data_IF_844679418902
#
_entry.id   IF_844679418902
#
_cell.length_a   1.000
_cell.length_b   1.000
_cell.length_c   1.000
_cell.angle_alpha   90.00
_cell.angle_beta   90.00
_cell.angle_gamma   90.00
#
_symmetry.space_group_name_H-M   'P 1'
#
loop_
_entity.id
_entity.type
_entity.pdbx_description
1 polymer ?
#
# COMPACT_ATOMS: atom_id res chain seq x y z
N UNK A 1 -8.14 0.97 14.02
CA UNK A 1 -7.49 2.57 13.12
C UNK A 1 -7.74 1.44 11.72
N UNK A 2 -8.31 1.68 10.50
CA UNK A 2 -8.20 1.16 9.47
C UNK A 2 -6.93 1.26 8.51
N UNK A 3 -6.25 0.69 7.95
CA UNK A 3 -4.98 1.10 7.16
C UNK A 3 -5.01 0.08 6.16
N UNK A 4 -4.27 1.20 4.46
CA UNK A 4 -4.43 0.68 3.67
C UNK A 4 -3.00 0.75 3.07
N UNK A 5 -2.39 -0.16 2.68
CA UNK A 5 -0.61 -0.66 1.88
C UNK A 5 -0.37 0.66 1.21
N UNK A 6 1.12 0.59 1.40
CA UNK A 6 1.62 1.31 0.31
C UNK A 6 1.18 0.68 -1.27
N UNK A 7 0.61 1.52 -1.96
CA UNK A 7 0.32 1.42 -3.05
C UNK A 7 0.68 2.86 -3.73
N UNK A 8 0.32 2.79 -5.93
CA UNK A 8 0.48 3.57 -6.41
C UNK A 8 -0.29 3.53 -7.50
N UNK A 9 -1.47 4.98 -8.15
CA UNK A 9 -2.19 4.72 -8.84
C UNK A 9 -2.02 5.51 -10.18
N UNK A 10 -2.29 4.94 -11.12
CA UNK A 10 -2.61 5.39 -12.81
C UNK A 10 -3.38 6.86 -12.82
N UNK A 11 -4.18 7.44 -11.76
CA UNK A 11 -4.83 8.55 -12.07
C UNK A 11 -4.57 9.21 -10.77
N UNK A 12 -5.12 10.82 -11.49
CA UNK A 12 -4.51 12.47 -10.61
C UNK A 12 -6.09 12.46 -9.71
N UNK A 13 -6.33 12.12 -8.45
CA UNK A 13 -6.96 11.66 -6.95
C UNK A 13 -6.91 12.95 -6.20
N UNK A 14 -8.45 13.56 -6.86
CA UNK A 14 -9.49 14.72 -5.48
C UNK A 14 -9.56 13.97 -4.57
N UNK A 15 -9.06 13.74 -3.35
CA UNK A 15 -9.39 13.06 -2.52
C UNK A 15 -9.71 14.11 -1.23
N UNK A 16 -11.22 14.39 -1.07
CA UNK A 16 -12.05 14.89 -0.23
C UNK A 16 -12.17 14.01 1.23
N UNK A 17 -11.95 14.95 2.60
CA UNK A 17 -12.75 14.53 3.40
C UNK A 17 -14.00 15.23 3.90
N UNK A 18 -15.29 14.19 4.05
CA UNK A 18 -16.41 14.75 4.12
C UNK A 18 -16.65 14.81 6.08
N UNK A 19 -16.08 13.97 6.49
CA UNK A 19 -16.77 13.57 8.09
C UNK A 19 -15.03 13.08 8.72
N UNK A 20 -14.76 12.81 9.21
CA UNK A 20 -13.63 12.50 10.17
C UNK A 20 -12.13 13.25 9.47
N UNK A 21 -11.14 12.41 9.95
CA UNK A 21 -9.56 12.24 9.02
C UNK A 21 -8.74 11.39 8.57
N UNK A 22 -8.36 11.70 7.32
CA UNK A 22 -7.13 10.91 6.74
C UNK A 22 -6.01 11.33 7.04
N UNK A 23 -5.48 10.46 7.05
CA UNK A 23 -3.65 10.56 7.27
C UNK A 23 -3.37 9.65 6.30
N UNK A 24 -1.91 10.69 5.43
CA UNK A 24 -1.52 9.87 4.31
C UNK A 24 -0.20 9.94 4.91
N UNK A 25 0.72 8.75 3.89
CA UNK A 25 2.07 9.09 3.98
C UNK A 25 2.94 8.78 2.63
N UNK A 26 3.17 9.60 1.66
CA UNK A 26 3.54 9.95 0.63
C UNK A 26 4.46 9.40 0.30
N UNK A 27 5.13 9.30 -0.87
CA UNK A 27 6.53 9.11 -1.47
C UNK A 27 6.03 9.35 -2.88
N UNK A 28 7.08 10.33 -3.02
CA UNK A 28 7.16 10.64 -4.31
C UNK A 28 7.60 9.75 -5.69
N UNK A 29 6.80 9.59 -6.93
CA UNK A 29 7.03 8.51 -8.10
C UNK A 29 9.06 8.01 -8.01
N UNK A 30 9.63 9.12 -7.79
CA UNK A 30 11.51 9.05 -7.97
C UNK A 30 11.84 8.66 -6.84
N UNK A 31 11.04 7.89 -5.38
CA UNK A 31 11.52 7.50 -4.36
C UNK A 31 11.37 5.50 -4.48
N UNK A 32 10.93 5.42 -5.58
CA UNK A 32 10.61 3.86 -6.46
C UNK A 32 11.89 3.34 -6.13
N UNK A 33 13.68 3.46 -6.39
CA UNK A 33 14.66 2.72 -6.41
C UNK A 33 14.56 2.33 -4.99
N UNK A 34 14.14 3.34 -3.91
CA UNK A 34 14.00 2.85 -2.56
C UNK A 34 12.91 1.85 -1.87
N UNK A 35 11.32 1.74 -2.63
CA UNK A 35 10.92 1.37 -2.18
C UNK A 35 10.83 -0.20 -2.50
N UNK A 36 10.78 -1.30 -1.70
CA UNK A 36 10.65 -2.21 -1.97
C UNK A 36 9.33 -3.09 -2.39
N UNK A 37 9.94 -3.75 -3.98
CA UNK A 37 8.97 -4.49 -4.15
C UNK A 37 9.15 -6.17 -4.46
N UNK A 38 8.21 -6.52 -3.82
CA UNK A 38 8.51 -8.12 -3.99
C UNK A 38 7.12 -8.81 -5.05
N UNK A 39 7.19 -10.24 -5.25
CA UNK A 39 6.73 -10.77 -6.15
C UNK A 39 5.89 -11.64 -5.36
N UNK A 40 4.61 -11.49 -5.53
CA UNK A 40 3.18 -12.33 -4.63
C UNK A 40 2.53 -13.60 -5.56
N UNK A 41 2.23 -14.46 -4.84
CA UNK A 41 0.96 -14.90 -5.35
C UNK A 41 -0.56 -14.10 -5.08
N UNK A 42 -1.98 -13.93 -5.89
CA UNK A 42 -2.39 -13.69 -5.66
C UNK A 42 -3.32 -14.76 -4.32
N UNK A 43 -4.10 -13.80 -3.52
CA UNK A 43 -4.71 -14.58 -2.61
C UNK A 43 -6.12 -13.90 -2.13
N UNK A 44 -7.15 -14.80 -1.34
CA UNK A 44 -8.52 -14.14 -1.03
C UNK A 44 -8.46 -14.63 -0.11
N UNK A 45 -8.91 -13.55 0.97
CA UNK A 45 -9.83 -13.99 2.79
C UNK A 45 -10.60 -14.92 2.08
N UNK A 46 -10.94 -16.16 2.40
CA UNK A 46 -12.36 -16.67 3.09
C UNK A 46 -13.18 -16.35 4.70
N UNK A 47 -13.77 -15.84 4.74
CA UNK A 47 -15.00 -16.03 6.13
C UNK A 47 -14.83 -18.02 5.94
N UNK A 48 -14.47 -18.05 7.26
CA UNK A 48 -15.23 -19.61 7.58
C UNK A 48 -16.32 -19.60 8.97
N UNK A 49 -16.69 -20.53 9.43
CA UNK A 49 -17.88 -20.40 10.05
C UNK A 49 -17.17 -19.74 11.43
N UNK A 50 -18.12 -19.00 12.41
CA UNK A 50 -17.95 -18.24 13.60
C UNK A 50 -16.59 -17.04 13.41
N UNK A 51 -16.90 -16.46 12.03
CA UNK A 51 -16.26 -15.40 11.94
C UNK A 51 -14.62 -15.70 11.73
N UNK A 52 -14.00 -16.77 11.86
CA UNK A 52 -12.66 -17.15 11.78
C UNK A 52 -12.11 -16.71 9.95
N UNK A 53 -11.22 -16.36 9.31
CA UNK A 53 -10.51 -16.27 7.93
C UNK A 53 -9.79 -16.97 7.53
N UNK A 54 -10.02 -17.57 6.73
CA UNK A 54 -8.76 -18.58 5.83
C UNK A 54 -8.01 -17.79 4.34
N UNK A 55 -6.59 -18.01 3.86
CA UNK A 55 -6.40 -17.79 3.10
C UNK A 55 -6.21 -18.29 1.91
N UNK A 56 -7.03 -18.20 0.96
CA UNK A 56 -7.03 -19.22 -0.36
C UNK A 56 -5.89 -18.47 -1.41
N UNK A 57 -5.04 -18.85 -1.88
CA UNK A 57 -4.30 -18.97 -3.06
C UNK A 57 -5.68 -19.36 -4.29
N UNK A 58 -4.82 -18.07 -5.55
CA UNK A 58 -5.66 -18.34 -6.72
C UNK A 58 -5.28 -18.70 -7.56
N UNK A 59 -4.81 -20.34 -7.58
CA UNK A 59 -4.38 -21.14 -8.45
C UNK A 59 -4.07 -21.29 -9.78
N UNK A 60 -4.83 -19.95 -10.93
CA UNK A 60 -4.78 -19.84 -11.99
C UNK A 60 -4.36 -18.20 -11.96
N UNK A 61 -3.87 -17.66 -10.63
CA UNK A 61 -3.38 -16.66 -10.34
C UNK A 61 -2.21 -16.06 -11.26
N UNK A 62 -1.65 -15.04 -12.19
CA UNK A 62 0.12 -15.04 -12.08
C UNK A 62 0.00 -14.11 -11.05
N UNK A 63 1.56 -14.45 -10.46
CA UNK A 63 2.33 -13.43 -9.34
C UNK A 63 1.98 -11.92 -9.82
N UNK A 64 2.08 -11.08 -8.76
CA UNK A 64 2.01 -9.52 -8.69
C UNK A 64 3.11 -8.95 -8.32
N UNK A 65 3.37 -7.86 -8.49
CA UNK A 65 3.94 -6.97 -7.95
C UNK A 65 3.88 -6.23 -6.67
N UNK A 66 4.38 -6.10 -5.25
CA UNK A 66 3.43 -5.57 -4.39
C UNK A 66 4.76 -5.04 -3.59
N UNK A 67 4.07 -3.92 -2.88
CA UNK A 67 5.37 -2.73 -1.83
C UNK A 67 5.35 -4.00 -0.32
N UNK A 68 6.45 -4.24 -0.02
CA UNK A 68 6.51 -5.29 0.75
C UNK A 68 7.10 -4.72 2.05
N UNK A 69 7.24 -3.01 2.26
CA UNK A 69 7.94 -2.48 3.19
C UNK A 69 6.60 -2.16 4.22
N UNK A 70 6.04 -2.36 5.74
CA UNK A 70 5.37 -1.38 6.33
C UNK A 70 5.92 0.22 6.30
N UNK A 71 5.07 1.14 5.85
CA UNK A 71 5.90 2.55 5.94
C UNK A 71 5.51 3.02 7.76
N UNK A 72 5.06 2.69 8.53
CA UNK A 72 4.47 2.74 9.53
C UNK A 72 6.09 1.58 10.87
N UNK A 73 6.66 1.14 10.57
CA UNK A 73 7.29 0.03 11.01
C UNK A 73 8.04 -0.41 10.15
N UNK A 74 9.16 0.52 9.63
CA UNK A 74 9.96 -0.43 8.00
C UNK A 74 10.92 -1.74 8.68
N UNK A 75 11.11 -2.44 8.18
CA UNK A 75 11.99 -3.47 8.65
C UNK A 75 13.22 -2.90 7.59
N UNK A 76 14.23 -2.10 8.17
CA UNK A 76 15.41 -1.56 7.68
C UNK A 76 16.33 -2.74 7.86
N UNK A 77 16.38 -3.24 8.29
CA UNK A 77 17.56 -4.49 8.41
C UNK A 77 17.27 -5.79 7.05
N UNK A 78 15.82 -5.73 6.90
CA UNK A 78 15.23 -6.70 5.21
C UNK A 78 15.48 -5.21 4.08
N UNK A 79 15.08 -4.41 4.65
CA UNK A 79 14.65 -3.39 3.37
C UNK A 79 15.83 -2.25 3.53
N UNK A 80 17.09 -1.78 3.63
CA UNK A 80 17.75 -0.92 4.16
C UNK A 80 18.18 0.08 2.80
N UNK A 81 17.15 0.05 1.73
CA UNK A 81 17.50 1.16 0.72
C UNK A 81 16.40 2.19 1.09
N UNK A 82 15.10 2.05 1.82
CA UNK A 82 13.88 2.55 2.28
C UNK A 82 14.26 3.66 3.33
N UNK A 83 15.82 3.38 4.00
CA UNK A 83 16.25 4.70 4.93
C UNK A 83 16.17 5.83 3.58
N UNK A 84 16.70 5.39 2.76
CA UNK A 84 16.68 6.95 1.81
C UNK A 84 16.11 7.31 1.02
N UNK A 85 14.59 6.67 1.41
CA UNK A 85 13.24 7.25 1.14
C UNK A 85 12.81 7.95 1.59
N UNK A 86 11.82 9.59 1.74
CA UNK A 86 11.90 10.60 2.11
C UNK A 86 10.31 10.90 2.17
N UNK A 87 9.64 10.12 3.26
CA UNK A 87 7.93 10.09 3.14
C UNK A 87 7.59 11.88 3.42
N UNK A 88 6.37 11.82 2.80
CA UNK A 88 5.70 13.06 3.14
C UNK A 88 4.39 12.87 4.41
N UNK A 89 4.15 13.30 5.43
CA UNK A 89 3.03 12.87 6.47
C UNK A 89 2.51 14.23 6.18
N UNK A 90 0.33 13.64 5.43
CA UNK A 90 -0.34 14.49 5.26
C UNK A 90 -1.57 14.11 6.16
N UNK A 91 -2.24 15.36 7.12
CA UNK A 91 -3.66 14.49 7.55
C UNK A 91 -5.02 15.19 7.04
N UNK A 92 -5.69 14.73 6.19
CA UNK A 92 -6.61 15.50 5.84
C UNK A 92 -8.03 15.54 6.22
N UNK A 93 -8.63 16.58 7.16
CA UNK A 93 -9.80 16.64 8.00
C UNK A 93 -10.98 17.11 7.60
N UNK A 94 -12.14 16.71 7.95
CA UNK A 94 -13.42 17.05 7.61
C UNK A 94 -13.54 18.49 6.85
N UNK A 95 -14.24 18.58 5.40
CA UNK A 95 -14.04 19.76 4.66
C UNK A 95 -12.53 20.07 3.75
N UNK A 96 -11.69 19.45 3.93
CA UNK A 96 -10.24 19.47 3.11
C UNK A 96 -10.52 18.77 1.91
N UNK A 97 -9.50 19.14 1.15
CA UNK A 97 -9.23 18.09 -0.52
C UNK A 97 -7.84 18.12 -0.07
N UNK A 98 -7.16 16.82 -0.65
CA UNK A 98 -5.95 16.64 -0.95
C UNK A 98 -5.86 16.07 -2.48
N UNK A 99 -5.14 16.90 -3.28
CA UNK A 99 -4.24 16.64 -4.67
C UNK A 99 -4.04 15.80 -4.64
N UNK A 100 -3.31 14.24 -4.83
CA UNK A 100 -3.18 13.09 -4.78
C UNK A 100 -2.25 12.95 -6.70
N UNK A 101 -1.05 13.44 -6.82
CA UNK A 101 -1.22 13.03 -8.15
C UNK A 101 -0.76 11.94 -8.42
N UNK A 102 -0.67 11.73 -10.11
CA UNK A 102 -0.49 10.00 -10.34
C UNK A 102 0.96 9.31 -10.25
N UNK A 103 0.72 8.58 -10.07
CA UNK A 103 1.82 7.51 -9.79
C UNK A 103 2.90 7.75 -7.71
N UNK A 104 2.47 8.93 -7.70
CA UNK A 104 2.39 8.89 -6.21
C UNK A 104 2.26 7.46 -4.99
N UNK A 105 3.18 7.53 -4.64
CA UNK A 105 3.22 5.78 -3.47
C UNK A 105 2.46 6.63 -2.44
N UNK A 106 1.45 5.69 -1.72
CA UNK A 106 0.34 6.43 -0.74
C UNK A 106 0.13 5.69 0.22
N UNK A 107 0.02 5.23 1.33
CA UNK A 107 -0.36 4.85 2.55
C UNK A 107 -1.26 5.40 3.51
N UNK A 108 -2.36 5.15 3.71
CA UNK A 108 -3.61 5.60 4.08
C UNK A 108 -4.40 4.79 5.55
N UNK A 109 -4.19 5.79 6.59
CA UNK A 109 -4.92 5.95 7.69
C UNK A 109 -6.21 6.32 7.71
N UNK A 110 -7.38 5.98 8.28
CA UNK A 110 -8.67 6.88 8.89
C UNK A 110 -9.16 6.78 10.17
N UNK A 111 -9.29 7.95 10.76
CA UNK A 111 -10.60 7.74 12.29
C UNK A 111 -11.59 6.85 11.86
N UNK A 112 -12.19 6.59 12.42
CA UNK A 112 -13.39 5.51 13.06
C UNK A 112 -14.32 6.12 12.54
N UNK A 113 -15.54 5.32 11.20
CA UNK A 113 -16.49 6.15 10.57
C UNK A 113 -16.31 7.09 10.04
N UNK A 114 -14.54 7.61 9.20
CA UNK A 114 -14.20 8.54 8.43
C UNK A 114 -15.43 8.45 7.35
N UNK A 115 -15.76 9.40 6.43
CA UNK A 115 -16.14 9.31 5.45
C UNK A 115 -15.87 10.23 4.08
N UNK A 116 -15.16 9.93 3.43
CA UNK A 116 -14.47 10.49 2.05
C UNK A 116 -14.98 10.20 0.61
N UNK A 117 -15.01 11.20 -0.42
CA UNK A 117 -15.10 11.09 -1.89
C UNK A 117 -13.59 11.46 -2.61
N UNK A 118 -13.50 10.52 -3.43
CA UNK A 118 -12.36 10.40 -4.18
C UNK A 118 -12.64 10.97 -5.57
N UNK A 119 -12.34 11.66 -6.40
CA UNK A 119 -12.30 11.76 -7.87
C UNK A 119 -11.55 11.23 -8.49
N UNK A 120 -11.20 10.13 -9.57
CA UNK A 120 -10.27 9.69 -10.66
C UNK A 120 -10.23 9.90 -11.73
N UNK A 121 -9.25 10.87 -12.21
CA UNK A 121 -9.04 11.26 -13.48
C UNK A 121 -7.65 10.44 -14.21
N UNK A 122 -8.20 9.51 -15.40
CA UNK A 122 -7.31 8.82 -15.91
C UNK A 122 -5.46 9.84 -16.11
N UNK A 123 -4.87 9.48 -15.61
CA UNK A 123 -3.21 10.54 -15.94
C UNK A 123 -2.80 10.80 -17.28
N UNK A 124 -2.44 11.77 -17.84
CA UNK A 124 -1.74 12.04 -19.15
C UNK A 124 -0.65 11.06 -19.16
N UNK A 125 -0.44 10.23 -20.12
CA UNK A 125 0.84 8.99 -20.43
C UNK A 125 1.86 10.03 -21.00
N UNK A 126 2.05 10.77 -20.58
CA UNK A 126 3.68 11.62 -21.12
C UNK A 126 4.82 11.10 -21.19
N UNK A 127 5.36 12.08 -20.88
CA UNK A 127 6.75 11.84 -20.86
C UNK A 127 7.44 11.33 -19.21
N UNK A 128 6.55 11.83 -18.35
CA UNK A 128 6.72 11.98 -16.96
C UNK A 128 6.39 9.86 -16.85
N UNK A 129 5.19 9.00 -17.72
CA UNK A 129 5.04 8.06 -17.63
C UNK A 129 6.37 7.48 -18.38
N UNK A 130 6.94 7.40 -19.44
CA UNK A 130 8.18 6.91 -20.04
C UNK A 130 9.01 7.18 -19.09
N UNK A 131 9.64 8.14 -18.04
CA UNK A 131 10.57 7.89 -17.41
C UNK A 131 10.52 7.27 -16.31
N UNK A 132 8.90 7.34 -15.70
CA UNK A 132 8.87 5.99 -14.64
C UNK A 132 9.41 4.61 -15.13
N UNK A 133 8.12 4.18 -16.50
CA UNK A 133 8.50 3.31 -16.87
C UNK A 133 10.07 2.85 -16.92
N UNK A 134 10.95 3.51 -17.76
CA UNK A 134 12.23 3.54 -17.05
C UNK A 134 12.83 3.12 -16.44
N UNK A 135 12.09 3.86 -15.10
CA UNK A 135 12.87 3.42 -13.62
C UNK A 135 12.20 2.39 -13.12
N UNK A 136 11.07 2.13 -13.24
CA UNK A 136 10.56 0.73 -13.29
C UNK A 136 10.96 -0.67 -13.66
N UNK A 137 11.68 -0.26 -15.04
CA UNK A 137 12.49 -1.38 -15.41
C UNK A 137 13.87 -1.61 -15.42
N UNK A 138 14.49 -0.25 -14.06
CA UNK A 138 15.55 -0.54 -13.93
C UNK A 138 15.82 -1.17 -12.46
N UNK A 139 14.40 -1.05 -12.46
CA UNK A 139 14.53 -1.49 -10.49
C UNK A 139 13.29 -2.46 -10.42
N UNK A 140 13.38 -3.38 -10.82
CA UNK A 140 12.35 -4.69 -10.96
C UNK A 140 12.27 -5.27 -9.64
N UNK A 141 10.77 -5.58 -9.21
CA UNK A 141 10.53 -6.31 -8.40
C UNK A 141 11.27 -7.70 -8.19
N UNK A 142 12.03 -7.94 -6.95
CA UNK A 142 12.82 -8.90 -6.35
C UNK A 142 11.97 -10.13 -6.38
N UNK A 143 12.50 -12.05 -6.24
CA UNK A 143 11.68 -12.68 -5.98
C UNK A 143 11.55 -12.88 -4.45
N UNK A 144 10.68 -13.40 -3.77
CA UNK A 144 10.25 -13.35 -2.41
C UNK A 144 11.71 -14.56 -2.11
N UNK A 145 12.70 -14.30 -0.97
CA UNK A 145 13.34 -15.08 -0.41
C UNK A 145 12.52 -16.01 0.59
N UNK A 146 12.35 -17.14 0.61
CA UNK A 146 11.35 -18.13 0.93
C UNK A 146 11.95 -18.13 2.66
N UNK A 147 12.04 -17.35 3.10
CA UNK A 147 11.83 -16.33 5.16
C UNK A 147 10.56 -16.13 5.47
N UNK A 148 9.67 -16.09 4.51
CA UNK A 148 8.28 -15.52 4.40
C UNK A 148 7.38 -17.55 4.64
N UNK A 149 7.88 -17.93 5.56
CA UNK A 149 7.43 -19.10 5.99
C UNK A 149 5.70 -18.34 6.82
N UNK A 150 4.78 -18.92 6.20
CA UNK A 150 3.56 -18.79 6.36
C UNK A 150 3.34 -19.43 8.21
N UNK A 151 4.48 -20.01 8.33
CA UNK A 151 4.18 -21.01 10.15
C UNK A 151 4.76 -19.77 10.85
N UNK A 152 5.13 -18.04 10.78
CA UNK A 152 5.10 -16.74 11.25
C UNK A 152 3.75 -16.56 11.34
N UNK A 153 2.97 -16.48 10.71
CA UNK A 153 1.94 -15.95 10.64
C UNK A 153 0.51 -16.83 11.56
N UNK A 154 0.38 -18.56 11.42
CA UNK A 154 0.17 -18.76 12.61
C UNK A 154 0.21 -19.14 13.64
N UNK A 155 1.44 -18.64 13.96
CA UNK A 155 2.17 -18.38 15.31
C UNK A 155 1.03 -16.89 16.08
N UNK A 156 0.96 -15.89 15.34
CA UNK A 156 0.11 -14.53 15.67
C UNK A 156 -1.16 -14.95 16.17
N UNK A 157 -2.11 -16.25 16.67
CA UNK A 157 -3.34 -16.52 16.79
C UNK A 157 -3.82 -15.85 18.33
N UNK A 158 -3.02 -14.61 18.38
CA UNK A 158 -3.74 -13.85 19.58
C UNK A 158 -3.37 -12.30 19.19
N UNK A 159 -4.44 -11.90 19.07
CA UNK A 159 -5.03 -10.30 19.01
C UNK A 159 -5.77 -9.53 17.82
N UNK A 160 -6.93 -10.80 17.41
CA UNK A 160 -7.93 -9.80 16.94
C UNK A 160 -9.02 -9.99 17.71
N UNK A 161 -8.86 -9.83 19.34
CA UNK A 161 -9.82 -9.32 20.11
C UNK A 161 -11.05 -8.05 19.98
N UNK A 162 -11.65 -8.17 19.38
CA UNK A 162 -13.12 -7.19 18.88
C UNK A 162 -13.70 -7.08 20.09
N UNK A 163 -13.37 -6.42 21.12
CA UNK A 163 -14.20 -6.18 22.04
C UNK A 163 -14.78 -4.93 22.10
N UNK A 164 -16.27 -5.33 21.87
CA UNK A 164 -17.04 -4.53 22.14
C UNK A 164 -17.23 -3.03 23.37
#
# INVERSE_FOLDING_TARGET
MFNFAVHRDHYENLYCVVSGEKTFILHPPTDLPYIPYGTYRSAVYKEVVNGDFTVIEDEESSEVPWVAVDPLNPDLGRYPQYAWAQPLTVTVRAGQMLYLPSLWFHHVRQSQACIAINYWYDMEFDMKWAYYKFLEKMFPPQPIDHVDNVEQWNDGKKALSLSN
#
